data_IF_037015045759
#
_entry.id   IF_037015045759
#
_cell.length_a   1.000
_cell.length_b   1.000
_cell.length_c   1.000
_cell.angle_alpha   90.00
_cell.angle_beta   90.00
_cell.angle_gamma   90.00
#
_symmetry.space_group_name_H-M   'P 1'
#
loop_
_entity.id
_entity.type
_entity.pdbx_description
1 polymer ?
#
# COMPACT_ATOMS: atom_id res chain seq x y z
N UNK A 1 -20.01 -44.42 -7.25
CA UNK A 1 -20.02 -42.79 -6.66
C UNK A 1 -20.10 -41.90 -7.29
N UNK A 2 -20.58 -40.71 -6.96
CA UNK A 2 -21.27 -39.14 -7.70
C UNK A 2 -19.41 -38.62 -7.64
N UNK A 3 -19.39 -37.84 -8.64
CA UNK A 3 -17.75 -37.53 -9.26
C UNK A 3 -17.64 -36.25 -7.86
N UNK A 4 -16.36 -36.58 -7.33
CA UNK A 4 -15.97 -35.10 -6.61
C UNK A 4 -16.11 -33.88 -7.40
N UNK A 5 -16.24 -33.15 -7.56
CA UNK A 5 -16.21 -31.79 -7.93
C UNK A 5 -15.78 -30.41 -7.28
N UNK A 6 -15.88 -30.93 -5.89
CA UNK A 6 -15.02 -29.63 -5.39
C UNK A 6 -13.68 -29.88 -4.99
N UNK A 7 -12.17 -29.44 -5.53
CA UNK A 7 -11.19 -29.11 -5.12
C UNK A 7 -11.18 -29.27 -3.20
N UNK A 8 -9.61 -29.79 -3.74
CA UNK A 8 -9.06 -29.92 -1.60
C UNK A 8 -9.23 -28.35 -1.45
N UNK A 9 -9.28 -27.96 0.00
CA UNK A 9 -8.89 -26.34 -0.36
C UNK A 9 -7.75 -25.89 -0.52
N UNK A 10 -7.62 -24.84 -0.92
CA UNK A 10 -6.59 -24.10 -1.24
C UNK A 10 -6.30 -22.67 -1.21
N UNK A 11 -5.14 -22.15 -0.41
CA UNK A 11 -5.00 -20.53 -0.56
C UNK A 11 -4.18 -19.83 -0.94
N UNK A 12 -3.67 -18.56 -1.10
CA UNK A 12 -2.30 -17.64 -1.46
C UNK A 12 -1.89 -17.30 -0.06
N UNK A 13 -0.91 -16.77 -0.58
CA UNK A 13 0.57 -16.41 0.60
C UNK A 13 0.08 -15.11 0.39
N UNK A 14 -0.75 -14.29 1.77
CA UNK A 14 -0.75 -13.07 1.53
C UNK A 14 0.54 -11.82 1.66
N UNK A 15 0.57 -11.27 1.58
CA UNK A 15 1.63 -10.54 1.44
C UNK A 15 1.33 -8.63 2.52
N UNK A 16 1.98 -8.03 3.28
CA UNK A 16 1.69 -7.26 4.05
C UNK A 16 3.19 -5.89 3.50
N UNK A 17 3.25 -4.81 4.13
CA UNK A 17 3.92 -3.98 4.20
C UNK A 17 4.36 -3.56 2.74
N UNK A 18 3.57 -3.88 1.92
CA UNK A 18 4.11 -4.11 0.08
C UNK A 18 3.95 -2.47 0.08
N UNK A 19 4.76 -1.71 -1.22
CA UNK A 19 4.87 -0.10 -1.45
C UNK A 19 3.22 -0.34 -1.77
N UNK A 20 2.90 1.05 -2.45
CA UNK A 20 1.84 1.67 -2.90
C UNK A 20 1.75 1.22 -4.76
N UNK A 21 0.84 1.49 -5.23
CA UNK A 21 0.60 1.13 -6.34
C UNK A 21 1.94 0.14 -7.21
N UNK A 22 1.74 -1.01 -6.46
CA UNK A 22 3.41 -1.62 -6.89
C UNK A 22 2.58 -3.43 -7.54
N UNK A 23 2.98 -3.65 -8.60
CA UNK A 23 2.32 -5.07 -8.99
C UNK A 23 2.94 -6.27 -8.13
N UNK A 24 2.22 -6.98 -7.83
CA UNK A 24 2.63 -8.26 -6.85
C UNK A 24 1.93 -9.65 -7.49
N UNK A 25 2.42 -10.43 -6.99
CA UNK A 25 2.29 -11.93 -7.07
C UNK A 25 1.96 -12.25 -5.73
N UNK A 26 1.40 -13.44 -5.89
CA UNK A 26 1.55 -14.71 -4.55
C UNK A 26 2.54 -15.03 -4.43
N UNK A 27 3.30 -15.29 -3.37
CA UNK A 27 4.75 -15.97 -3.05
C UNK A 27 4.28 -17.71 -3.47
N UNK A 28 3.41 -17.86 -3.57
CA UNK A 28 3.29 -19.78 -3.19
C UNK A 28 2.66 -19.76 -4.85
N UNK A 29 2.89 -20.86 -5.55
CA UNK A 29 1.95 -21.41 -6.23
C UNK A 29 1.07 -22.62 -5.92
N UNK A 30 -0.26 -22.31 -5.94
CA UNK A 30 -0.91 -23.24 -5.55
C UNK A 30 -1.41 -24.58 -6.73
N UNK A 31 -1.76 -25.89 -6.33
CA UNK A 31 -1.67 -26.87 -7.09
C UNK A 31 -3.21 -27.80 -7.21
N UNK A 32 -3.94 -27.90 -7.85
CA UNK A 32 -5.37 -27.88 -7.68
C UNK A 32 -5.25 -29.52 -7.53
N UNK A 33 -6.23 -30.15 -6.64
CA UNK A 33 -6.02 -31.71 -6.17
C UNK A 33 -7.78 -32.13 -5.95
N UNK A 34 -7.55 -33.40 -5.51
CA UNK A 34 -9.38 -33.76 -5.04
C UNK A 34 -10.49 -34.10 -6.24
N UNK A 35 -9.97 -33.91 -7.03
CA UNK A 35 -11.07 -34.09 -8.17
C UNK A 35 -10.88 -35.58 -9.08
N UNK A 36 -11.81 -36.02 -9.29
CA UNK A 36 -12.13 -37.53 -9.46
C UNK A 36 -11.59 -37.41 -11.12
N UNK A 37 -10.98 -38.30 -11.13
CA UNK A 37 -10.10 -38.48 -12.79
C UNK A 37 -11.50 -38.34 -13.51
N UNK A 38 -10.71 -37.38 -14.26
CA UNK A 38 -11.37 -36.76 -15.88
C UNK A 38 -11.75 -35.56 -15.81
N UNK A 39 -12.65 -35.57 -13.92
CA UNK A 39 -13.11 -34.30 -13.81
C UNK A 39 -12.72 -33.23 -14.18
N UNK A 40 -13.12 -31.91 -15.11
CA UNK A 40 -12.66 -30.74 -15.24
C UNK A 40 -13.57 -29.85 -14.23
N UNK A 41 -13.11 -28.07 -13.94
CA UNK A 41 -13.89 -27.49 -13.26
C UNK A 41 -13.76 -26.20 -13.93
N UNK A 42 -14.80 -25.49 -13.91
CA UNK A 42 -14.76 -23.74 -14.17
C UNK A 42 -13.68 -23.13 -13.01
N UNK A 43 -13.00 -22.33 -13.72
CA UNK A 43 -12.53 -20.89 -13.08
C UNK A 43 -12.77 -19.95 -13.56
N UNK A 44 -12.73 -18.61 -12.29
CA UNK A 44 -13.20 -17.53 -12.30
C UNK A 44 -12.19 -16.45 -11.41
N UNK A 45 -11.44 -15.77 -11.89
CA UNK A 45 -11.18 -14.47 -10.46
C UNK A 45 -11.57 -13.34 -10.97
N UNK A 46 -11.41 -12.86 -9.76
CA UNK A 46 -12.58 -11.10 -9.01
C UNK A 46 -10.85 -10.82 -8.78
N UNK A 47 -11.07 -9.16 -8.80
CA UNK A 47 -10.03 -8.35 -7.94
C UNK A 47 -8.75 -8.21 -8.69
N UNK A 48 -8.08 -9.33 -9.79
CA UNK A 48 -7.02 -9.39 -10.73
C UNK A 48 -6.96 -10.19 -11.49
N UNK A 49 -5.73 -11.10 -11.66
CA UNK A 49 -5.48 -11.81 -12.74
C UNK A 49 -4.51 -13.52 -12.11
N UNK A 50 -4.86 -14.38 -13.12
CA UNK A 50 -4.05 -15.35 -12.55
C UNK A 50 -3.18 -15.77 -13.83
N UNK A 51 -2.46 -16.88 -13.52
CA UNK A 51 -1.28 -17.30 -14.26
C UNK A 51 -1.42 -18.90 -13.69
N UNK A 52 -1.67 -19.87 -15.26
CA UNK A 52 -2.04 -21.08 -14.85
C UNK A 52 -1.36 -21.50 -15.63
N UNK A 53 -0.28 -22.82 -14.81
CA UNK A 53 0.58 -23.57 -14.90
C UNK A 53 2.08 -23.14 -15.68
N UNK A 54 2.53 -21.41 -15.14
CA UNK A 54 3.41 -20.79 -15.53
C UNK A 54 2.90 -20.03 -16.94
N UNK A 55 1.87 -20.02 -16.97
CA UNK A 55 1.44 -19.39 -18.70
C UNK A 55 1.51 -17.86 -18.37
N UNK A 56 1.27 -16.77 -19.01
CA UNK A 56 0.90 -15.41 -19.28
C UNK A 56 -0.41 -15.74 -17.76
N UNK A 57 -0.52 -14.07 -16.89
CA UNK A 57 -1.55 -13.81 -16.04
C UNK A 57 -2.75 -13.30 -17.31
N UNK A 58 -3.85 -13.61 -16.99
CA UNK A 58 -5.24 -13.59 -17.53
C UNK A 58 -6.35 -13.06 -16.59
N UNK A 59 -7.39 -12.64 -17.18
CA UNK A 59 -8.37 -12.41 -16.01
C UNK A 59 -9.85 -13.46 -16.27
N UNK A 60 -9.67 -13.91 -17.59
CA UNK A 60 -10.59 -14.76 -18.60
C UNK A 60 -10.78 -16.18 -18.12
N UNK A 61 -12.06 -16.48 -17.91
CA UNK A 61 -12.67 -17.82 -17.32
C UNK A 61 -11.89 -18.66 -18.27
N UNK A 62 -11.85 -20.23 -17.60
CA UNK A 62 -10.75 -21.32 -18.04
C UNK A 62 -11.38 -22.56 -17.10
N UNK A 63 -10.68 -23.81 -17.81
CA UNK A 63 -11.06 -24.41 -16.81
C UNK A 63 -9.86 -25.61 -16.28
N UNK A 64 -9.84 -26.20 -15.63
CA UNK A 64 -8.43 -26.73 -14.38
C UNK A 64 -9.30 -28.23 -14.41
N UNK A 65 -7.88 -28.82 -14.24
CA UNK A 65 -8.22 -30.47 -13.83
C UNK A 65 -7.26 -30.96 -12.72
N UNK A 66 -7.22 -32.42 -11.51
CA UNK A 66 -6.17 -32.09 -10.85
C UNK A 66 -4.97 -32.06 -11.89
N UNK A 67 -4.01 -31.41 -11.22
CA UNK A 67 -2.61 -31.14 -11.18
C UNK A 67 -1.89 -30.06 -12.07
N UNK A 68 -3.21 -29.16 -12.52
CA UNK A 68 -2.77 -27.87 -12.77
C UNK A 68 -2.64 -26.92 -11.73
N UNK A 69 -1.43 -25.60 -12.08
CA UNK A 69 -1.10 -24.91 -10.93
C UNK A 69 -1.67 -23.33 -11.09
N UNK A 70 -1.76 -22.42 -10.02
CA UNK A 70 -2.08 -21.31 -10.33
C UNK A 70 -1.31 -20.36 -9.45
N UNK A 71 -0.75 -18.81 -9.88
CA UNK A 71 -0.46 -17.95 -8.87
C UNK A 71 -1.15 -16.78 -9.24
N UNK A 72 -1.59 -15.72 -8.10
CA UNK A 72 -2.26 -14.96 -8.88
C UNK A 72 -1.77 -13.73 -8.23
N UNK A 73 -1.69 -12.48 -8.80
CA UNK A 73 -1.50 -11.58 -9.04
C UNK A 73 -2.69 -10.09 -9.50
N UNK A 74 -2.40 -8.97 -8.34
CA UNK A 74 -2.59 -7.48 -8.68
C UNK A 74 -1.66 -6.45 -8.53
N UNK A 75 -2.38 -5.43 -8.66
CA UNK A 75 -1.53 -3.91 -8.48
C UNK A 75 -2.02 -3.42 -7.10
N UNK A 76 -1.16 -3.38 -6.20
CA UNK A 76 -1.61 -3.09 -4.62
C UNK A 76 -2.37 -2.02 -4.47
N UNK A 77 -2.71 -1.10 -3.64
CA UNK A 77 -4.03 -0.32 -3.29
C UNK A 77 -2.62 0.70 -3.25
N UNK A 78 -3.49 2.45 -4.14
CA UNK A 78 -2.67 3.52 -4.22
C UNK A 78 -2.73 4.51 -2.89
N UNK A 79 -3.03 4.05 -1.45
CA UNK A 79 -3.62 4.58 -0.53
C UNK A 79 -2.89 3.36 0.82
N UNK A 80 -2.06 4.39 2.09
CA UNK A 80 -1.53 3.98 2.87
C UNK A 80 -2.52 2.46 3.62
N UNK A 81 -2.02 1.72 4.44
CA UNK A 81 -2.60 0.66 5.49
C UNK A 81 -4.01 0.23 4.72
N UNK A 82 -3.71 -0.23 3.57
CA UNK A 82 -5.42 -0.36 2.79
C UNK A 82 -4.73 -1.80 1.86
N UNK A 83 -5.65 -3.07 1.81
CA UNK A 83 -6.18 -4.34 1.39
C UNK A 83 -6.56 -4.52 0.28
N UNK A 84 -5.96 -5.05 -0.90
CA UNK A 84 -6.37 -5.49 -2.14
C UNK A 84 -6.31 -6.87 -2.20
N UNK A 85 -7.58 -7.25 -2.98
CA UNK A 85 -7.86 -8.80 -2.75
C UNK A 85 -8.02 -9.07 -3.94
N UNK A 86 -7.63 -10.38 -4.57
CA UNK A 86 -7.67 -11.09 -5.32
C UNK A 86 -8.25 -12.46 -5.19
N UNK A 87 -8.98 -13.03 -5.64
CA UNK A 87 -10.11 -14.20 -5.03
C UNK A 87 -10.28 -15.20 -6.68
N UNK A 88 -9.55 -16.78 -6.39
CA UNK A 88 -9.32 -17.66 -7.08
C UNK A 88 -10.88 -18.69 -7.05
N UNK A 89 -11.72 -18.37 -7.64
CA UNK A 89 -13.20 -19.31 -7.86
C UNK A 89 -12.44 -20.66 -8.73
N UNK A 90 -12.82 -21.86 -8.10
CA UNK A 90 -12.50 -23.41 -8.64
C UNK A 90 -13.46 -23.88 -8.40
N UNK A 91 -14.38 -24.24 -9.26
CA UNK A 91 -15.76 -24.87 -9.06
C UNK A 91 -16.86 -24.15 -7.83
N UNK A 92 -16.80 -24.74 -6.90
CA UNK A 92 -16.88 -23.92 -5.78
C UNK A 92 -16.24 -23.69 -4.48
N UNK A 93 -15.03 -24.43 -4.61
CA UNK A 93 -13.82 -23.69 -4.34
C UNK A 93 -13.40 -22.55 -4.20
N UNK A 94 -12.64 -21.35 -3.17
CA UNK A 94 -11.91 -20.36 -3.71
C UNK A 94 -10.51 -20.41 -2.64
N UNK A 95 -9.96 -19.50 -3.39
CA UNK A 95 -8.55 -19.32 -2.75
C UNK A 95 -8.01 -17.66 -2.82
N UNK A 96 -8.04 -17.22 -1.91
CA UNK A 96 -7.79 -15.91 -1.98
C UNK A 96 -6.19 -15.20 -1.89
N UNK A 97 -5.79 -13.91 -2.57
CA UNK A 97 -4.22 -13.29 -2.63
C UNK A 97 -4.64 -11.84 -2.39
N UNK A 98 -4.14 -11.21 -0.91
CA UNK A 98 -4.30 -10.41 -0.34
C UNK A 98 -2.91 -9.39 -0.01
N UNK A 99 -3.16 -8.40 -0.84
CA UNK A 99 -1.59 -7.27 -0.21
C UNK A 99 -2.34 -6.34 0.67
N UNK A 100 -1.46 -5.96 1.11
CA UNK A 100 -1.37 -5.10 2.64
C UNK A 100 -0.67 -3.82 1.83
N UNK A 101 -1.15 -2.34 1.84
CA UNK A 101 -0.30 -1.22 1.79
C UNK A 101 0.98 -1.02 3.10
N UNK A 102 1.94 -0.77 2.95
CA UNK A 102 2.68 -0.27 4.21
C UNK A 102 1.65 1.21 4.83
N UNK A 103 2.03 1.40 6.33
CA UNK A 103 1.37 2.24 6.98
C UNK A 103 2.03 3.38 6.65
N UNK A 104 1.07 4.64 6.58
CA UNK A 104 1.75 5.93 7.08
C UNK A 104 2.49 6.57 7.99
N UNK A 105 3.82 6.61 7.73
CA UNK A 105 4.85 7.34 8.60
C UNK A 105 4.83 8.90 8.30
N UNK A 106 4.00 9.47 9.68
CA UNK A 106 3.58 10.79 9.97
C UNK A 106 4.42 11.28 11.14
N UNK A 107 5.32 10.63 11.50
CA UNK A 107 6.62 10.82 12.68
C UNK A 107 7.73 11.29 11.71
N UNK A 108 8.21 12.72 11.88
CA UNK A 108 9.47 13.24 11.27
C UNK A 108 10.71 12.66 12.04
N UNK A 109 11.79 12.85 11.36
CA UNK A 109 13.13 12.74 12.36
C UNK A 109 12.66 14.17 13.42
N UNK A 110 13.76 13.89 14.86
CA UNK A 110 13.98 15.26 15.44
C UNK A 110 14.45 16.22 14.37
N UNK A 111 14.11 17.67 14.09
CA UNK A 111 14.98 18.87 13.60
C UNK A 111 14.70 19.55 15.00
N UNK A 112 15.28 20.98 14.80
CA UNK A 112 15.80 21.91 15.46
C UNK A 112 15.70 23.58 14.73
N UNK A 113 14.36 23.98 14.97
CA UNK A 113 14.30 25.36 14.33
C UNK A 113 15.53 26.05 15.29
N UNK A 114 16.45 26.93 14.72
CA UNK A 114 17.48 27.58 15.45
C UNK A 114 16.76 28.70 16.23
N UNK A 115 17.25 28.89 17.44
CA UNK A 115 16.76 30.02 18.60
C UNK A 115 17.60 31.40 18.54
N UNK A 116 17.16 32.59 17.95
CA UNK A 116 17.52 33.79 17.93
C UNK A 116 18.03 34.19 19.64
N UNK A 117 18.88 34.93 20.11
CA UNK A 117 18.90 35.23 21.09
C UNK A 117 19.57 37.30 21.12
N UNK A 118 19.21 37.65 22.20
CA UNK A 118 19.27 39.39 21.63
C UNK A 118 18.67 39.62 21.03
N UNK A 119 17.14 39.30 20.63
CA UNK A 119 16.56 40.08 19.75
C UNK A 119 16.22 41.24 19.72
N UNK A 120 16.10 42.17 18.99
CA UNK A 120 15.54 43.48 19.07
C UNK A 120 14.00 43.35 19.31
N UNK A 121 13.36 44.16 19.84
CA UNK A 121 12.21 45.14 20.35
C UNK A 121 11.46 45.17 19.17
N UNK A 122 10.46 44.84 19.16
CA UNK A 122 9.12 44.89 17.92
C UNK A 122 10.02 44.50 16.60
N UNK A 123 10.76 43.62 16.40
CA UNK A 123 11.49 42.84 15.20
C UNK A 123 10.95 41.75 14.83
N UNK A 124 10.52 41.39 13.60
CA UNK A 124 10.33 40.15 12.86
C UNK A 124 11.22 39.50 12.70
N UNK A 125 11.53 38.57 13.59
CA UNK A 125 12.69 37.08 13.07
C UNK A 125 12.01 35.65 12.54
N UNK A 126 13.00 35.52 11.73
CA UNK A 126 12.64 33.98 11.25
C UNK A 126 13.89 33.29 11.12
N UNK A 127 13.90 32.03 11.64
CA UNK A 127 14.27 30.77 11.68
C UNK A 127 15.11 30.70 10.05
N UNK A 128 16.33 29.91 10.47
CA UNK A 128 16.84 29.42 8.93
C UNK A 128 16.08 28.59 8.71
N UNK A 129 16.41 27.66 7.57
CA UNK A 129 14.81 26.81 6.58
C UNK A 129 16.16 25.38 7.20
N UNK A 130 14.91 24.50 7.67
CA UNK A 130 15.29 22.87 8.28
C UNK A 130 14.59 22.40 7.69
N UNK A 131 15.83 21.01 7.08
CA UNK A 131 14.61 20.22 6.38
C UNK A 131 14.15 19.30 7.02
N UNK A 132 12.34 18.66 6.88
CA UNK A 132 11.86 17.42 7.62
C UNK A 132 11.92 16.51 6.65
N UNK A 133 12.64 15.21 7.29
CA UNK A 133 12.51 13.93 6.77
C UNK A 133 12.00 12.95 7.62
N UNK A 134 12.27 11.77 6.83
CA UNK A 134 11.55 10.63 7.58
C UNK A 134 10.31 10.72 7.77
N UNK A 135 9.18 10.92 6.87
CA UNK A 135 7.95 11.17 6.99
C UNK A 135 7.31 10.39 5.40
N UNK A 136 6.04 10.15 5.22
CA UNK A 136 5.82 9.06 3.93
C UNK A 136 4.12 9.47 3.78
N UNK A 137 3.82 10.07 2.94
CA UNK A 137 2.91 11.42 2.29
C UNK A 137 2.82 12.58 2.80
N UNK A 138 2.22 12.97 2.90
CA UNK A 138 1.46 14.73 3.81
C UNK A 138 1.11 14.79 4.88
N UNK A 139 1.74 15.13 5.48
CA UNK A 139 1.82 15.57 7.48
C UNK A 139 1.10 17.15 7.20
N UNK A 140 0.36 17.26 8.64
CA UNK A 140 -0.26 18.50 8.80
C UNK A 140 0.75 19.28 9.87
N UNK A 141 1.39 20.49 9.85
CA UNK A 141 1.94 21.31 10.34
C UNK A 141 0.95 22.50 10.71
N UNK A 142 1.85 22.28 11.98
CA UNK A 142 1.44 23.78 13.01
C UNK A 142 2.03 24.55 13.47
N UNK A 143 1.87 25.41 14.20
CA UNK A 143 2.50 26.86 14.78
C UNK A 143 1.91 27.07 16.05
N UNK A 144 2.26 27.76 17.11
CA UNK A 144 1.79 27.87 18.33
C UNK A 144 3.37 28.81 18.84
N UNK A 145 2.46 29.82 19.93
CA UNK A 145 3.28 30.42 20.79
C UNK A 145 2.80 32.00 20.70
N UNK A 146 3.95 32.40 21.63
CA UNK A 146 3.38 34.10 21.20
C UNK A 146 3.99 35.16 20.39
N UNK A 147 3.25 36.22 20.36
CA UNK A 147 3.84 37.21 18.85
C UNK A 147 3.36 37.01 17.59
N UNK A 148 2.10 36.23 17.59
CA UNK A 148 1.60 35.77 16.18
C UNK A 148 2.47 34.88 15.37
N UNK A 149 3.01 33.77 15.59
CA UNK A 149 4.09 33.04 15.06
C UNK A 149 3.50 32.09 13.61
N UNK A 150 4.09 32.47 12.70
CA UNK A 150 3.94 32.09 11.53
C UNK A 150 4.72 30.98 11.06
N UNK A 151 4.36 29.79 9.87
CA UNK A 151 5.36 28.62 9.24
C UNK A 151 5.28 29.19 8.11
N UNK A 152 6.39 28.65 7.39
CA UNK A 152 6.38 28.93 5.63
C UNK A 152 6.66 27.59 5.12
N UNK A 153 6.47 27.02 4.51
CA UNK A 153 7.01 25.47 3.67
C UNK A 153 7.67 25.59 3.02
N UNK A 154 8.80 25.40 2.10
CA UNK A 154 9.88 25.67 0.94
C UNK A 154 9.78 27.33 0.84
N UNK A 155 9.07 27.51 -0.59
CA UNK A 155 8.70 29.06 -1.33
C UNK A 155 7.45 29.37 -1.16
N UNK A 156 6.70 28.79 -0.41
CA UNK A 156 5.24 29.08 0.34
C UNK A 156 5.42 30.36 0.49
N UNK A 157 3.74 30.94 1.04
CA UNK A 157 3.64 31.90 2.12
C UNK A 157 3.71 31.73 3.41
N UNK A 158 4.04 32.93 4.19
CA UNK A 158 3.90 32.77 5.61
C UNK A 158 2.39 32.06 6.38
N UNK A 159 2.25 31.28 6.72
CA UNK A 159 1.22 31.28 7.67
C UNK A 159 0.99 31.01 8.75
N UNK A 160 -0.54 31.59 10.09
CA UNK A 160 -0.49 31.46 11.19
C UNK A 160 -1.20 30.05 11.15
N UNK A 161 -2.17 29.48 10.27
CA UNK A 161 -3.00 28.61 10.48
C UNK A 161 -2.38 27.07 9.93
N UNK A 162 -2.95 25.63 9.87
CA UNK A 162 -2.50 24.92 9.91
C UNK A 162 -1.82 24.71 8.07
N UNK A 163 -1.19 23.92 7.68
CA UNK A 163 -0.62 23.91 6.52
C UNK A 163 0.35 22.47 6.48
N UNK A 164 0.43 22.01 5.26
CA UNK A 164 1.48 20.74 5.07
C UNK A 164 2.50 20.25 4.93
N UNK A 165 2.83 19.26 4.70
CA UNK A 165 4.56 19.48 4.45
C UNK A 165 4.62 17.89 3.96
N UNK A 166 6.06 17.75 3.20
CA UNK A 166 5.96 16.37 2.21
C UNK A 166 7.76 15.95 2.44
N UNK A 167 7.94 14.89 2.71
CA UNK A 167 9.27 14.44 2.85
C UNK A 167 10.57 15.29 2.03
N UNK A 168 11.62 15.59 2.93
CA UNK A 168 12.77 16.39 2.09
C UNK A 168 12.12 17.93 2.28
N UNK A 169 11.09 18.38 2.65
CA UNK A 169 10.65 19.68 2.34
C UNK A 169 11.64 20.64 3.60
N UNK A 170 11.46 22.08 3.31
CA UNK A 170 11.94 22.95 4.23
C UNK A 170 11.07 23.70 4.99
N UNK A 171 11.18 23.79 6.49
CA UNK A 171 10.34 24.87 7.34
C UNK A 171 11.26 25.75 7.93
N UNK A 172 10.55 27.00 7.74
CA UNK A 172 10.54 27.69 8.41
C UNK A 172 9.81 28.33 9.89
N UNK A 173 9.96 28.95 10.71
CA UNK A 173 8.98 29.93 11.49
C UNK A 173 9.60 30.77 12.18
#
# INVERSE_FOLDING_TARGET
AAANSAPTAFDFTNQSDVPLTSSRTSANTVTIAGLSTGTSLSVSVSGGTYSKNGGSYSSANTTTVNGDTFKLGHTSSGSFSTSTTTTLTVGTGTGSFVTTTVAQDTSPNEFTLQNITNAGLSTVYQSVATQVTEITGTVTVSVSGDGSPQVKIGNGAWTSGPTTITNNDYINA
#
